data_IF_909088208831
#
_entry.id   IF_909088208831
#
_cell.length_a   1.000
_cell.length_b   1.000
_cell.length_c   1.000
_cell.angle_alpha   90.00
_cell.angle_beta   90.00
_cell.angle_gamma   90.00
#
_symmetry.space_group_name_H-M   'P 1'
#
loop_
_entity.id
_entity.type
_entity.pdbx_description
1 polymer ?
#
# COMPACT_ATOMS: atom_id res chain seq x y z
N UNK A 1 -3.60 20.46 -34.86
CA UNK A 1 -3.12 19.45 -34.50
C UNK A 1 -2.84 18.42 -33.34
N UNK A 2 -2.98 16.91 -33.94
CA UNK A 2 -3.22 16.36 -32.74
C UNK A 2 -2.03 15.77 -32.11
N UNK A 3 -2.48 16.28 -30.59
CA UNK A 3 -1.96 15.75 -29.57
C UNK A 3 -1.02 14.28 -29.77
N UNK A 4 0.11 13.90 -29.81
CA UNK A 4 0.16 12.43 -29.49
C UNK A 4 -0.21 11.93 -28.77
N UNK A 5 -0.78 10.74 -29.01
CA UNK A 5 -1.82 9.76 -27.85
C UNK A 5 -0.91 8.91 -27.40
N UNK A 6 -0.62 9.49 -26.02
CA UNK A 6 0.18 8.84 -25.01
C UNK A 6 0.02 7.41 -25.22
N UNK A 7 0.88 6.72 -24.78
CA UNK A 7 0.95 5.19 -24.49
C UNK A 7 1.12 4.82 -23.38
N UNK A 8 0.45 3.94 -22.68
CA UNK A 8 0.30 3.30 -21.15
C UNK A 8 0.53 1.59 -21.53
N UNK A 9 1.69 1.82 -20.30
CA UNK A 9 1.19 0.05 -19.55
C UNK A 9 0.18 0.21 -18.54
N UNK A 10 -0.71 -0.31 -18.02
CA UNK A 10 -0.65 -0.73 -16.73
C UNK A 10 -0.64 -2.32 -16.85
N UNK A 11 0.47 -2.23 -15.80
CA UNK A 11 1.24 -3.71 -15.09
C UNK A 11 0.80 -4.35 -13.96
N UNK A 12 0.41 -5.37 -14.27
CA UNK A 12 -0.01 -6.44 -13.19
C UNK A 12 0.17 -7.59 -13.03
N UNK A 13 0.14 -8.34 -12.20
CA UNK A 13 0.72 -9.63 -11.65
C UNK A 13 0.02 -10.73 -12.37
N UNK A 14 0.76 -11.78 -13.24
CA UNK A 14 0.25 -12.54 -13.87
C UNK A 14 0.05 -13.86 -13.64
N UNK A 15 0.30 -13.78 -12.09
CA UNK A 15 0.09 -15.47 -11.06
C UNK A 15 -0.99 -14.91 -10.31
N UNK A 16 -1.84 -13.84 -9.99
CA UNK A 16 -3.29 -13.26 -9.59
C UNK A 16 -4.31 -14.07 -10.53
N UNK A 17 -4.79 -15.12 -10.36
CA UNK A 17 -6.00 -15.39 -11.33
C UNK A 17 -7.14 -14.68 -10.61
N UNK A 18 -7.82 -14.31 -9.56
CA UNK A 18 -8.84 -13.91 -8.94
C UNK A 18 -9.33 -12.94 -9.74
N UNK A 19 -10.70 -12.82 -10.42
CA UNK A 19 -11.49 -12.28 -11.07
C UNK A 19 -11.17 -10.56 -10.52
N UNK A 20 -11.22 -9.77 -9.24
CA UNK A 20 -11.31 -8.87 -8.70
C UNK A 20 -10.05 -8.09 -9.40
N UNK A 21 -8.88 -8.80 -9.73
CA UNK A 21 -7.39 -7.87 -9.96
C UNK A 21 -8.03 -8.09 -11.58
N UNK A 22 -8.65 -8.82 -12.19
CA UNK A 22 -8.61 -8.62 -13.77
C UNK A 22 -9.61 -7.53 -13.97
N UNK A 23 -10.82 -7.44 -12.81
CA UNK A 23 -11.70 -6.43 -12.94
C UNK A 23 -10.85 -4.96 -12.52
N UNK A 24 -10.55 -4.85 -11.73
CA UNK A 24 -9.44 -3.75 -11.20
C UNK A 24 -8.37 -2.88 -13.00
N UNK A 25 -7.68 -4.14 -13.24
CA UNK A 25 -6.85 -3.84 -14.39
C UNK A 25 -7.67 -2.69 -15.12
N UNK A 26 -8.97 -3.82 -15.78
CA UNK A 26 -10.19 -3.53 -16.65
C UNK A 26 -10.21 -1.81 -16.23
N UNK A 27 -10.50 -1.58 -15.06
CA UNK A 27 -11.60 -0.23 -14.87
C UNK A 27 -10.64 0.65 -14.61
N UNK A 28 -8.99 0.39 -14.42
CA UNK A 28 -8.20 1.11 -14.70
C UNK A 28 -7.70 1.74 -15.97
N UNK A 29 -7.93 0.86 -17.22
CA UNK A 29 -7.78 0.66 -18.41
C UNK A 29 -8.68 1.21 -18.93
N UNK A 30 -10.30 1.44 -18.81
CA UNK A 30 -10.94 2.48 -19.04
C UNK A 30 -11.21 3.89 -18.95
N UNK A 31 -10.41 3.81 -17.40
CA UNK A 31 -9.76 5.26 -17.21
C UNK A 31 -8.81 5.46 -18.13
N UNK A 32 -7.82 5.47 -18.47
CA UNK A 32 -6.84 5.70 -19.10
C UNK A 32 -7.09 5.85 -20.60
N UNK A 33 -8.22 5.54 -21.62
CA UNK A 33 -8.92 5.66 -22.80
C UNK A 33 -9.61 6.48 -22.69
N UNK A 34 -10.88 6.67 -21.55
CA UNK A 34 -11.21 8.05 -21.02
C UNK A 34 -10.45 9.34 -21.74
N UNK A 35 -9.13 8.84 -20.89
CA UNK A 35 -8.32 10.47 -20.16
C UNK A 35 -7.51 10.46 -21.83
N UNK A 36 -7.49 9.68 -22.96
CA UNK A 36 -7.26 9.98 -24.24
C UNK A 36 -6.01 9.22 -24.45
N UNK A 37 -5.73 8.19 -23.89
CA UNK A 37 -4.28 7.41 -23.77
C UNK A 37 -4.53 6.13 -24.45
N UNK A 38 -3.86 5.34 -24.96
CA UNK A 38 -3.75 3.84 -25.67
C UNK A 38 -3.20 3.16 -24.47
N UNK A 39 -4.36 2.46 -23.80
CA UNK A 39 -3.87 1.48 -22.55
C UNK A 39 -3.86 0.17 -22.94
N UNK A 40 -2.43 -0.60 -22.05
CA UNK A 40 -2.55 -2.28 -22.67
C UNK A 40 -2.09 -2.56 -21.05
N UNK A 41 -2.81 -3.80 -20.73
CA UNK A 41 -2.90 -4.38 -19.81
C UNK A 41 -1.69 -5.53 -20.10
N UNK A 42 -0.58 -5.29 -18.96
CA UNK A 42 0.40 -6.46 -19.24
C UNK A 42 0.67 -6.80 -18.27
N UNK A 43 1.13 -8.39 -18.30
CA UNK A 43 0.96 -9.40 -17.19
C UNK A 43 2.70 -9.31 -16.78
N UNK A 44 3.22 -9.04 -15.45
CA UNK A 44 4.47 -9.04 -14.94
C UNK A 44 5.45 -10.14 -15.80
N UNK A 45 4.49 -11.38 -15.94
CA UNK A 45 5.27 -12.85 -16.29
C UNK A 45 5.24 -12.87 -17.71
N UNK A 46 4.41 -12.29 -18.38
CA UNK A 46 4.71 -11.96 -19.82
C UNK A 46 6.23 -11.24 -20.63
N UNK A 47 7.07 -10.53 -18.98
CA UNK A 47 8.25 -9.13 -19.15
C UNK A 47 9.48 -10.03 -19.02
N UNK A 48 10.56 -10.33 -19.51
CA UNK A 48 11.35 -10.94 -18.75
C UNK A 48 12.17 -9.62 -18.89
N UNK A 49 12.85 -9.00 -17.73
CA UNK A 49 13.65 -7.77 -17.24
C UNK A 49 15.48 -8.64 -17.41
N UNK A 50 15.78 -7.81 -17.78
CA UNK A 50 17.33 -8.54 -17.98
C UNK A 50 18.73 -7.51 -18.19
N UNK A 51 19.88 -8.09 -17.75
CA UNK A 51 20.94 -6.95 -17.85
C UNK A 51 21.72 -7.67 -19.01
N UNK A 52 22.15 -6.99 -20.07
CA UNK A 52 23.16 -7.51 -21.22
C UNK A 52 23.86 -6.85 -21.22
N UNK A 53 25.21 -6.58 -21.31
CA UNK A 53 26.32 -5.83 -21.66
C UNK A 53 26.35 -4.57 -20.49
N UNK A 54 25.49 -4.85 -19.43
CA UNK A 54 25.59 -3.85 -18.42
C UNK A 54 25.03 -2.97 -18.54
N UNK A 55 24.05 -3.13 -19.12
CA UNK A 55 22.21 -2.09 -19.64
C UNK A 55 21.27 -3.21 -19.20
N UNK A 56 20.37 -2.49 -18.82
CA UNK A 56 18.80 -2.89 -18.67
C UNK A 56 18.22 -2.81 -20.10
N UNK A 57 17.60 -4.32 -19.81
CA UNK A 57 16.93 -4.77 -21.51
C UNK A 57 15.85 -5.14 -20.98
N UNK A 58 14.54 -5.29 -21.51
CA UNK A 58 13.68 -6.06 -21.30
C UNK A 58 12.96 -6.50 -22.92
N UNK A 59 12.82 -7.98 -22.80
CA UNK A 59 12.40 -9.00 -23.80
C UNK A 59 10.50 -9.35 -23.19
N UNK A 60 10.22 -9.53 -24.26
CA UNK A 60 8.62 -10.05 -24.01
C UNK A 60 7.91 -9.95 -25.00
N UNK A 61 6.46 -10.34 -25.07
CA UNK A 61 5.44 -10.34 -26.27
C UNK A 61 4.71 -9.14 -26.43
N UNK A 62 5.59 -7.75 -26.68
CA UNK A 62 5.19 -6.39 -27.38
C UNK A 62 6.26 -5.99 -28.67
N UNK A 63 5.69 -5.22 -28.96
CA UNK A 63 5.96 -4.62 -30.20
C UNK A 63 6.64 -3.33 -30.36
N UNK A 64 6.48 -2.27 -28.98
CA UNK A 64 7.11 -1.14 -28.16
C UNK A 64 6.63 -1.23 -27.17
N UNK A 65 7.93 -0.24 -26.83
CA UNK A 65 7.67 0.54 -25.42
C UNK A 65 6.70 1.45 -25.26
N UNK A 66 6.10 1.81 -23.97
CA UNK A 66 5.40 2.31 -23.78
C UNK A 66 5.38 4.17 -23.51
N UNK A 67 5.25 4.78 -23.56
CA UNK A 67 5.35 6.24 -22.61
C UNK A 67 5.53 6.33 -21.39
N UNK A 68 4.73 5.94 -20.80
CA UNK A 68 4.50 5.63 -19.88
C UNK A 68 3.98 4.16 -18.83
N UNK A 69 4.29 3.78 -17.75
CA UNK A 69 3.72 2.67 -16.84
C UNK A 69 2.55 3.25 -16.18
N UNK A 70 1.92 2.54 -15.24
CA UNK A 70 1.17 2.58 -14.26
C UNK A 70 1.29 1.02 -13.78
N UNK A 71 1.91 0.91 -12.47
CA UNK A 71 2.33 -0.31 -12.06
C UNK A 71 1.37 -0.40 -10.56
N UNK A 72 0.30 -1.65 -10.99
CA UNK A 72 -0.19 -1.87 -10.17
C UNK A 72 0.23 -3.29 -9.39
N UNK A 73 1.27 -3.77 -9.01
CA UNK A 73 1.74 -4.99 -8.34
C UNK A 73 2.58 -4.27 -7.61
N UNK A 74 3.99 -5.39 -6.84
CA UNK A 74 4.66 -5.41 -5.93
C UNK A 74 6.00 -5.79 -6.31
N UNK A 75 5.54 -6.25 -7.74
CA UNK A 75 6.95 -6.41 -8.34
C UNK A 75 8.30 -5.19 -8.52
N UNK A 76 9.10 -5.25 -7.04
CA UNK A 76 9.89 -3.93 -7.01
C UNK A 76 10.89 -4.05 -8.14
N UNK A 77 11.41 -5.10 -8.41
CA UNK A 77 12.78 -5.71 -9.57
C UNK A 77 12.14 -5.29 -10.74
N UNK A 78 11.08 -5.52 -11.52
CA UNK A 78 10.47 -5.25 -12.39
C UNK A 78 10.64 -3.86 -12.66
N UNK A 79 9.59 -2.74 -11.52
CA UNK A 79 9.41 -1.82 -11.61
C UNK A 79 10.47 -0.61 -11.60
N UNK A 80 11.63 -1.00 -10.58
CA UNK A 80 13.45 -0.51 -11.10
C UNK A 80 13.76 -0.89 -12.34
N UNK A 81 13.65 -2.20 -12.63
CA UNK A 81 14.22 -2.15 -14.48
C UNK A 81 13.93 -1.21 -15.25
N UNK A 82 12.34 -0.61 -15.10
CA UNK A 82 11.48 0.12 -15.82
C UNK A 82 11.43 1.15 -15.75
N UNK A 83 12.24 1.57 -14.53
CA UNK A 83 13.06 2.88 -14.15
C UNK A 83 14.03 3.06 -15.13
N UNK A 84 15.04 2.02 -14.87
CA UNK A 84 16.49 2.21 -15.48
C UNK A 84 16.60 2.32 -17.38
N UNK A 85 15.77 1.87 -17.78
CA UNK A 85 15.13 2.16 -18.82
C UNK A 85 14.86 3.19 -19.79
N UNK A 86 14.47 4.21 -18.54
CA UNK A 86 14.12 5.55 -18.91
C UNK A 86 12.79 5.42 -18.59
N UNK A 87 12.32 4.72 -18.41
CA UNK A 87 10.24 4.62 -18.86
C UNK A 87 10.15 5.42 -17.20
N UNK A 88 8.83 6.25 -17.49
CA UNK A 88 8.09 7.01 -16.25
C UNK A 88 7.39 5.69 -15.24
N UNK A 89 7.22 5.61 -14.33
CA UNK A 89 6.54 4.68 -13.45
C UNK A 89 5.92 4.93 -12.39
N UNK A 90 4.81 5.16 -12.59
CA UNK A 90 3.84 5.66 -11.66
C UNK A 90 3.30 4.50 -10.89
N UNK A 91 2.98 3.89 -9.38
CA UNK A 91 4.34 4.70 -8.56
C UNK A 91 5.45 3.66 -8.97
N UNK A 92 6.49 4.83 -8.76
CA UNK A 92 8.08 4.90 -8.66
C UNK A 92 8.43 3.47 -7.60
N UNK A 93 9.61 2.39 -7.90
CA UNK A 93 9.63 1.41 -7.51
C UNK A 93 10.02 1.71 -5.75
N UNK A 94 10.95 2.95 -5.43
CA UNK A 94 11.24 2.91 -4.06
C UNK A 94 9.70 3.81 -3.54
N UNK A 95 8.60 4.36 -4.37
CA UNK A 95 7.61 4.20 -3.08
C UNK A 95 6.80 2.70 -3.07
N UNK A 96 7.05 2.17 -4.40
CA UNK A 96 6.61 0.21 -3.43
C UNK A 96 7.01 -0.16 -2.55
N UNK A 97 8.32 -0.24 -2.83
CA UNK A 97 9.26 -0.57 -2.04
C UNK A 97 8.78 -0.16 -0.60
N UNK A 98 8.84 0.97 -0.16
CA UNK A 98 8.79 1.52 1.13
C UNK A 98 7.35 1.32 1.58
N UNK A 99 6.05 1.41 1.22
CA UNK A 99 4.94 1.03 1.23
C UNK A 99 4.62 -0.16 1.49
N UNK A 100 4.99 -0.98 0.40
CA UNK A 100 4.99 -2.52 1.11
C UNK A 100 5.31 -3.31 2.39
N UNK A 101 6.74 -2.18 2.61
CA UNK A 101 6.91 -2.94 4.60
C UNK A 101 6.39 -1.72 4.81
N UNK A 102 5.45 -2.20 6.02
CA UNK A 102 5.11 -1.69 7.89
C UNK A 102 5.93 -0.81 7.91
N UNK A 103 7.75 -1.80 8.37
CA UNK A 103 8.57 -0.57 9.27
C UNK A 103 9.02 -0.08 8.11
N UNK A 104 9.43 0.44 7.14
CA UNK A 104 9.98 1.34 6.52
C UNK A 104 9.07 2.21 6.17
N UNK A 105 7.77 2.40 6.17
CA UNK A 105 6.84 2.81 5.96
C UNK A 105 6.89 3.58 7.40
N UNK A 106 6.91 3.59 8.37
CA UNK A 106 6.52 3.77 9.72
C UNK A 106 8.03 4.66 9.74
N UNK A 107 9.09 4.39 10.03
CA UNK A 107 10.01 4.97 9.77
C UNK A 107 10.51 6.19 9.26
N UNK A 108 9.78 6.35 7.73
CA UNK A 108 10.25 7.02 7.15
C UNK A 108 9.15 8.57 7.12
N UNK A 109 7.85 8.19 7.92
CA UNK A 109 6.65 8.77 8.37
C UNK A 109 7.30 9.56 9.74
N UNK A 110 7.70 8.84 10.53
CA UNK A 110 8.09 9.00 12.07
C UNK A 110 9.24 10.39 12.00
N UNK A 111 10.23 10.13 11.03
CA UNK A 111 10.94 10.80 10.66
C UNK A 111 10.42 12.19 10.43
N UNK A 112 9.17 12.79 9.84
CA UNK A 112 8.96 13.95 9.60
C UNK A 112 7.19 14.28 11.13
N UNK A 113 7.30 13.09 11.63
CA UNK A 113 6.32 13.85 13.08
C UNK A 113 5.12 13.21 12.03
N UNK A 114 4.62 12.31 11.40
CA UNK A 114 3.09 12.04 11.21
C UNK A 114 2.69 11.14 12.56
N UNK A 115 1.79 11.76 12.96
CA UNK A 115 1.01 10.65 14.23
C UNK A 115 0.97 9.03 13.73
N UNK A 116 0.60 8.20 14.84
CA UNK A 116 1.34 7.23 14.52
C UNK A 116 0.94 6.53 15.99
N UNK A 117 0.53 4.85 16.04
CA UNK A 117 0.27 4.65 17.29
C UNK A 117 1.82 4.00 17.46
N UNK A 118 1.98 3.80 19.07
CA UNK A 118 3.61 3.74 19.14
C UNK A 118 4.03 2.15 18.83
N UNK A 119 5.45 2.24 18.24
CA UNK A 119 5.65 1.28 17.48
C UNK A 119 7.39 0.79 17.79
N UNK A 120 6.76 -0.38 18.29
CA UNK A 120 8.44 -1.30 18.46
C UNK A 120 8.91 -1.68 17.26
N UNK A 121 10.46 -1.53 16.84
CA UNK A 121 10.85 -2.67 15.61
C UNK A 121 12.03 -3.61 16.41
N UNK A 122 11.56 -4.76 16.70
CA UNK A 122 12.36 -6.21 17.08
C UNK A 122 13.69 -6.16 16.54
N UNK A 123 14.34 -7.04 17.32
CA UNK A 123 15.42 -7.72 16.22
C UNK A 123 15.12 -8.23 15.38
N UNK A 124 15.71 -8.09 14.22
CA UNK A 124 15.71 -9.47 13.42
C UNK A 124 16.64 -10.76 13.60
N UNK A 125 15.95 -11.69 13.25
CA UNK A 125 16.71 -13.15 12.99
C UNK A 125 16.56 -13.68 11.78
N UNK A 126 17.91 -14.56 11.91
CA UNK A 126 17.77 -15.07 10.54
C UNK A 126 17.20 -16.38 10.65
N UNK A 127 16.51 -16.98 9.14
CA UNK A 127 16.45 -18.35 8.89
C UNK A 127 16.96 -19.44 9.60
N UNK A 128 16.09 -20.03 10.37
CA UNK A 128 17.06 -21.87 11.17
C UNK A 128 17.56 -21.08 12.72
N UNK A 129 17.75 -20.07 12.69
CA UNK A 129 17.98 -19.20 14.18
C UNK A 129 16.81 -19.33 15.20
N UNK A 130 16.47 -19.73 15.85
CA UNK A 130 15.03 -19.63 17.02
C UNK A 130 15.64 -18.40 18.01
N UNK A 131 14.92 -17.76 18.30
CA UNK A 131 14.64 -16.70 19.83
C UNK A 131 14.73 -17.57 20.85
N UNK A 132 16.11 -17.88 21.25
CA UNK A 132 16.22 -18.40 22.51
C UNK A 132 16.09 -17.90 23.41
N UNK A 133 15.98 -16.35 23.89
CA UNK A 133 16.06 -15.13 24.50
C UNK A 133 14.73 -13.98 24.24
N UNK A 134 13.50 -14.27 25.37
CA UNK A 134 12.30 -13.67 24.99
C UNK A 134 12.40 -12.42 25.64
N UNK A 135 13.25 -12.23 26.97
CA UNK A 135 12.91 -10.97 28.06
C UNK A 135 13.00 -9.69 27.25
N UNK A 136 13.28 -9.49 25.96
CA UNK A 136 13.33 -8.06 25.09
C UNK A 136 11.31 -8.17 25.26
N UNK A 137 11.26 -9.40 24.72
CA UNK A 137 9.54 -9.43 24.57
C UNK A 137 8.48 -9.07 25.45
N UNK A 138 9.41 -9.52 26.74
CA UNK A 138 8.46 -8.83 27.73
C UNK A 138 8.19 -7.44 28.35
N UNK A 139 9.52 -7.20 28.02
CA UNK A 139 10.01 -5.58 28.42
C UNK A 139 8.59 -4.79 27.29
N UNK A 140 8.66 -5.20 26.11
CA UNK A 140 8.08 -4.52 24.98
C UNK A 140 6.32 -4.56 25.41
N UNK A 141 6.08 -5.71 25.90
CA UNK A 141 4.77 -6.00 26.41
C UNK A 141 4.59 -5.13 27.36
N UNK A 142 5.35 -4.90 28.41
CA UNK A 142 5.21 -3.93 29.73
C UNK A 142 5.29 -2.30 28.77
N UNK A 143 5.86 -2.32 27.82
CA UNK A 143 5.94 -0.79 27.54
C UNK A 143 4.42 -0.44 26.60
N UNK A 144 4.23 -0.97 26.09
CA UNK A 144 2.73 -1.19 25.19
C UNK A 144 1.83 -1.26 25.50
N UNK A 145 1.87 -1.94 26.64
CA UNK A 145 0.36 -2.82 27.51
C UNK A 145 -0.17 -3.50 26.80
N UNK A 146 -1.13 -4.61 27.04
CA UNK A 146 -1.91 -5.35 26.33
C UNK A 146 -3.17 -4.75 26.87
N UNK A 147 -4.22 -5.04 25.66
CA UNK A 147 -3.72 -5.71 24.44
C UNK A 147 -3.00 -4.79 24.09
N UNK A 148 -1.81 -5.51 22.60
CA UNK A 148 -1.04 -5.02 22.09
C UNK A 148 -1.42 -5.72 20.11
N UNK A 149 -0.83 -4.57 19.25
CA UNK A 149 -0.82 -5.62 17.73
C UNK A 149 0.49 -5.94 17.26
N UNK A 150 0.72 -7.52 17.23
CA UNK A 150 1.50 -7.52 15.79
C UNK A 150 1.44 -7.86 14.41
N UNK A 151 2.27 -7.09 13.59
CA UNK A 151 2.06 -6.75 11.99
C UNK A 151 3.01 -7.65 11.66
N UNK A 152 3.18 -8.49 10.38
CA UNK A 152 4.30 -9.05 9.54
C UNK A 152 4.73 -7.56 8.81
N UNK A 153 5.77 -7.33 8.96
CA UNK A 153 6.01 -6.50 8.10
C UNK A 153 5.61 -6.12 6.70
N UNK A 154 5.77 -7.61 6.07
CA UNK A 154 5.10 -7.94 4.72
C UNK A 154 3.48 -8.23 4.82
N UNK A 155 2.67 -8.12 4.03
CA UNK A 155 1.70 -8.39 4.18
C UNK A 155 0.68 -7.76 3.84
N UNK A 156 -0.76 -8.06 3.11
CA UNK A 156 -2.07 -7.82 2.65
C UNK A 156 -3.27 -8.37 3.03
N UNK A 157 -4.14 -7.09 3.17
CA UNK A 157 -5.68 -7.52 3.77
C UNK A 157 -5.96 -7.91 4.92
N UNK A 158 -5.07 -7.71 6.04
CA UNK A 158 -4.87 -7.81 7.65
C UNK A 158 -5.10 -9.17 7.73
N UNK A 159 -4.27 -9.97 6.54
CA UNK A 159 -4.02 -11.86 7.07
C UNK A 159 -2.63 -11.61 8.01
N UNK A 160 -1.86 -11.25 8.58
CA UNK A 160 -0.20 -11.34 8.95
C UNK A 160 -0.60 -10.01 9.99
N UNK A 161 -2.05 -9.67 10.45
CA UNK A 161 -2.07 -8.57 11.90
C UNK A 161 -2.56 -9.46 13.33
N UNK A 162 -1.83 -9.76 14.23
CA UNK A 162 -2.65 -10.11 14.94
C UNK A 162 -3.05 -9.21 16.32
N UNK A 163 -4.05 -9.50 17.10
CA UNK A 163 -4.07 -9.02 18.73
C UNK A 163 -3.65 -10.09 20.06
N UNK A 164 -2.92 -9.26 20.69
CA UNK A 164 -2.37 -10.21 21.65
C UNK A 164 -3.00 -9.40 22.71
N UNK A 165 -3.20 -10.51 23.81
CA UNK A 165 -4.11 -9.97 24.65
C UNK A 165 -3.30 -10.84 26.05
N UNK A 166 -2.03 -10.87 26.34
CA UNK A 166 -1.34 -11.74 27.23
C UNK A 166 0.24 -11.84 26.70
N UNK A 167 1.36 -11.88 27.58
CA UNK A 167 2.90 -12.36 27.57
C UNK A 167 2.51 -13.41 27.10
N UNK A 168 2.06 -14.35 27.38
CA UNK A 168 2.30 -15.57 26.63
C UNK A 168 1.88 -16.05 25.49
N UNK A 169 0.90 -15.50 24.91
CA UNK A 169 0.15 -15.13 24.01
C UNK A 169 1.71 -14.62 22.63
N UNK A 170 2.01 -13.45 22.91
CA UNK A 170 3.18 -12.34 22.54
C UNK A 170 4.25 -12.90 22.58
N UNK A 171 5.00 -14.34 23.79
CA UNK A 171 5.73 -15.46 23.24
C UNK A 171 6.02 -16.23 21.87
N UNK A 172 4.31 -17.07 22.32
CA UNK A 172 3.68 -17.72 21.06
C UNK A 172 4.17 -17.62 19.48
N UNK A 173 3.94 -16.40 19.56
CA UNK A 173 3.24 -15.89 18.36
C UNK A 173 5.18 -15.33 17.90
N UNK A 174 5.70 -14.84 18.52
CA UNK A 174 6.79 -14.18 18.21
C UNK A 174 8.04 -15.41 18.19
N UNK A 175 7.34 -16.44 18.53
CA UNK A 175 8.28 -17.83 18.05
C UNK A 175 7.73 -18.88 16.69
N UNK A 176 6.69 -18.50 16.85
CA UNK A 176 5.66 -18.51 15.26
C UNK A 176 6.52 -18.05 14.29
N UNK A 177 6.58 -16.34 14.45
CA UNK A 177 6.61 -15.88 13.22
C UNK A 177 8.50 -15.86 13.00
N UNK A 178 9.11 -16.60 13.67
CA UNK A 178 10.55 -17.00 13.59
C UNK A 178 11.73 -16.21 13.11
N UNK A 179 11.73 -16.30 11.77
CA UNK A 179 12.35 -14.89 10.94
C UNK A 179 12.13 -13.83 10.60
N UNK A 180 10.63 -14.24 10.01
CA UNK A 180 10.18 -13.39 9.64
C UNK A 180 9.89 -11.95 9.94
N UNK A 181 10.34 -10.61 9.66
CA UNK A 181 10.39 -8.99 10.10
C UNK A 181 9.04 -9.01 10.46
N UNK A 182 8.80 -8.23 11.71
CA UNK A 182 7.32 -8.15 11.99
C UNK A 182 7.55 -6.24 13.06
N UNK A 183 6.47 -5.81 13.12
CA UNK A 183 6.35 -4.82 14.25
C UNK A 183 5.17 -4.95 15.15
N UNK A 184 5.67 -4.04 16.29
CA UNK A 184 4.77 -4.16 17.53
C UNK A 184 4.15 -2.51 17.76
N UNK A 185 2.70 -3.21 17.62
CA UNK A 185 2.52 -1.62 17.71
C UNK A 185 1.00 -1.63 19.29
N UNK A 186 1.01 -0.58 20.05
CA UNK A 186 0.14 -0.08 21.14
C UNK A 186 -1.34 -0.25 20.07
N UNK A 187 -2.51 -1.10 20.75
CA UNK A 187 -3.96 -1.01 20.34
C UNK A 187 -4.27 0.20 20.75
N UNK A 188 -4.83 0.87 19.38
CA UNK A 188 -6.19 1.80 19.44
C UNK A 188 -7.13 1.32 19.83
N UNK A 189 -7.99 1.47 20.99
CA UNK A 189 -9.07 1.08 21.40
C UNK A 189 -10.16 1.54 20.94
N UNK A 190 -9.83 2.95 20.24
CA UNK A 190 -10.88 4.10 19.91
C UNK A 190 -11.45 3.55 18.65
N UNK A 191 -10.46 3.00 17.79
CA UNK A 191 -10.45 2.31 16.63
C UNK A 191 -11.04 0.76 16.67
N UNK A 192 -10.98 -0.30 17.54
CA UNK A 192 -11.76 -1.38 17.44
C UNK A 192 -13.02 -1.30 16.45
N UNK A 193 -12.40 -2.03 15.33
CA UNK A 193 -13.47 -2.53 14.50
C UNK A 193 -13.59 -1.45 13.31
N UNK A 194 -13.00 -0.55 13.18
CA UNK A 194 -13.12 1.04 12.61
C UNK A 194 -12.17 1.58 12.43
N UNK A 195 -12.45 1.99 10.83
CA UNK A 195 -10.73 2.55 10.45
C UNK A 195 -11.42 3.64 8.99
N UNK A 196 -10.76 4.51 8.93
CA UNK A 196 -10.65 5.36 7.61
C UNK A 196 -9.77 5.39 6.70
N UNK A 197 -10.40 5.01 5.15
CA UNK A 197 -9.49 5.04 3.80
C UNK A 197 -9.94 6.25 3.35
N UNK A 198 -8.68 6.81 3.31
CA UNK A 198 -8.49 8.19 2.30
C UNK A 198 -7.91 7.74 0.72
N UNK A 199 -8.16 7.82 -0.44
CA UNK A 199 -7.13 7.71 -1.63
C UNK A 199 -6.91 9.44 -1.80
N UNK A 200 -5.14 9.27 -2.23
CA UNK A 200 -4.66 10.26 -1.88
C UNK A 200 -4.48 10.35 -3.66
N UNK A 201 -4.10 11.68 -4.38
CA UNK A 201 -3.60 11.16 -5.70
C UNK A 201 -2.88 12.79 -5.71
N UNK A 202 -1.63 12.52 -5.85
CA UNK A 202 -0.96 13.87 -6.22
C UNK A 202 -1.08 14.89 -4.73
N UNK A 203 -1.61 15.82 -4.83
CA UNK A 203 -1.68 16.63 -3.45
C UNK A 203 -3.45 16.64 -2.89
N UNK A 204 -3.98 15.96 -3.48
CA UNK A 204 -5.60 16.17 -3.06
C UNK A 204 -6.05 14.75 -2.83
N UNK A 205 -7.14 14.74 -1.94
CA UNK A 205 -7.49 13.80 -0.96
C UNK A 205 -8.91 13.59 -2.25
N UNK A 206 -8.67 12.43 -3.36
CA UNK A 206 -9.62 12.09 -3.98
C UNK A 206 -10.67 11.47 -3.99
N UNK A 207 -11.25 10.64 -2.66
CA UNK A 207 -12.56 9.64 -2.18
C UNK A 207 -12.09 9.14 -0.96
N UNK A 208 -12.96 9.00 0.59
CA UNK A 208 -12.44 8.64 1.44
C UNK A 208 -13.83 7.40 1.38
N UNK A 209 -13.58 6.22 2.06
CA UNK A 209 -14.57 5.56 2.67
C UNK A 209 -14.22 5.42 4.27
N UNK A 210 -15.54 5.19 5.21
CA UNK A 210 -15.20 4.83 6.92
C UNK A 210 -15.50 2.87 6.17
N UNK A 211 -14.53 2.65 7.16
CA UNK A 211 -15.16 0.62 7.14
C UNK A 211 -15.38 0.63 8.95
N UNK A 212 -15.83 -0.99 8.87
CA UNK A 212 -16.37 -0.92 10.09
C UNK A 212 -16.61 -2.19 9.54
N UNK A 213 -16.08 -3.22 11.06
CA UNK A 213 -16.21 -4.88 11.63
C UNK A 213 -17.13 -4.63 12.78
N UNK A 214 -17.77 -5.56 12.62
CA UNK A 214 -18.80 -5.44 13.97
C UNK A 214 -18.06 -6.94 14.75
N UNK A 215 -17.10 -7.95 14.17
CA UNK A 215 -16.99 -8.68 15.03
C UNK A 215 -15.05 -8.85 14.93
N UNK A 216 -14.77 -8.10 14.34
CA UNK A 216 -13.02 -8.18 14.13
C UNK A 216 -12.47 -6.76 14.36
N UNK A 217 -11.31 -7.12 15.28
CA UNK A 217 -10.63 -5.55 15.70
C UNK A 217 -9.99 -5.16 14.32
N UNK A 218 -9.86 -5.92 13.89
CA UNK A 218 -9.46 -5.20 12.09
C UNK A 218 -10.91 -4.40 11.66
N UNK A 219 -10.78 -3.65 10.58
CA UNK A 219 -11.71 -3.15 9.51
C UNK A 219 -11.77 -3.92 8.14
N UNK A 220 -11.13 -4.33 8.01
CA UNK A 220 -11.05 -5.36 6.88
C UNK A 220 -12.08 -5.54 6.31
N UNK A 221 -12.52 -5.22 4.63
CA UNK A 221 -13.61 -5.79 4.14
C UNK A 221 -13.73 -7.23 3.79
N UNK A 222 -12.09 -7.95 2.96
CA UNK A 222 -11.79 -9.58 3.37
C UNK A 222 -12.18 -10.21 4.53
N UNK A 223 -12.23 -9.48 5.70
CA UNK A 223 -12.81 -9.98 6.76
C UNK A 223 -14.53 -9.97 7.33
N UNK A 224 -15.33 -9.45 6.26
CA UNK A 224 -16.77 -9.05 6.27
C UNK A 224 -17.01 -8.01 6.64
N UNK A 225 -15.95 -6.76 6.64
CA UNK A 225 -16.31 -5.33 6.97
C UNK A 225 -17.05 -4.68 5.99
N UNK A 226 -17.54 -3.75 6.65
CA UNK A 226 -19.01 -2.92 5.99
C UNK A 226 -18.59 -1.72 5.59
N UNK A 227 -18.29 -1.18 4.26
CA UNK A 227 -17.56 0.17 4.40
C UNK A 227 -19.05 1.33 3.58
N UNK A 228 -18.90 2.62 3.77
CA UNK A 228 -19.88 3.50 3.93
C UNK A 228 -18.84 4.85 3.44
N UNK A 229 -19.42 5.84 2.46
CA UNK A 229 -18.63 6.95 1.68
C UNK A 229 -18.49 7.88 3.23
N UNK A 230 -16.85 8.15 3.25
CA UNK A 230 -16.83 9.47 4.39
C UNK A 230 -16.35 10.83 3.68
N UNK A 231 -17.11 11.65 4.52
CA UNK A 231 -16.47 12.79 4.35
C UNK A 231 -14.88 13.33 5.20
N UNK A 232 -13.75 13.20 5.08
CA UNK A 232 -13.11 13.47 5.75
C UNK A 232 -12.78 14.90 6.65
N UNK A 233 -12.54 14.86 8.08
CA UNK A 233 -11.89 16.32 8.80
C UNK A 233 -10.46 16.99 7.98
N UNK A 234 -10.83 18.13 8.03
CA UNK A 234 -9.34 18.68 7.27
C UNK A 234 -8.09 18.03 7.78
N UNK A 235 -8.47 17.75 9.54
CA UNK A 235 -7.30 16.97 9.94
C UNK A 235 -6.80 15.57 9.43
N UNK A 236 -8.04 15.04 8.72
CA UNK A 236 -7.43 13.62 8.33
C UNK A 236 -7.10 13.63 6.72
N UNK A 237 -7.86 14.97 5.93
CA UNK A 237 -7.44 14.99 4.74
C UNK A 237 -5.46 15.36 4.78
N UNK A 238 -5.15 16.26 5.45
CA UNK A 238 -3.77 16.84 5.71
C UNK A 238 -2.66 15.65 6.41
N UNK A 239 -3.15 14.80 7.23
CA UNK A 239 -2.61 13.91 7.31
C UNK A 239 -2.12 12.93 6.27
N UNK A 240 -3.43 12.83 5.67
CA UNK A 240 -3.05 11.36 4.06
C UNK A 240 -2.63 12.30 3.31
N UNK A 241 -2.95 13.14 2.99
CA UNK A 241 -1.60 13.88 1.61
C UNK A 241 -0.24 13.50 1.84
N UNK A 242 -0.45 14.63 3.67
CA UNK A 242 1.52 14.77 3.63
C UNK A 242 2.07 13.27 3.82
N UNK A 243 1.01 12.23 3.99
CA UNK A 243 1.84 11.30 4.74
C UNK A 243 2.37 10.22 3.07
N UNK A 244 1.20 10.51 1.85
CA UNK A 244 1.50 10.37 0.51
C UNK A 244 2.67 11.04 -0.14
N UNK A 245 2.69 12.56 0.50
CA UNK A 245 3.80 13.45 -0.31
C UNK A 245 5.25 13.07 0.48
N UNK A 246 5.17 12.19 1.60
CA UNK A 246 6.41 12.15 2.11
C UNK A 246 7.49 11.17 1.69
N UNK A 247 6.19 9.68 1.24
CA UNK A 247 6.76 8.46 1.09
C UNK A 247 7.20 8.94 -0.96
N UNK A 248 6.67 9.95 -1.28
CA UNK A 248 6.82 10.45 -2.81
C UNK A 248 5.47 9.54 -4.00
N UNK A 249 4.42 9.06 -3.03
CA UNK A 249 3.58 8.38 -3.86
C UNK A 249 2.65 9.55 -4.82
N UNK A 250 2.49 9.13 -5.81
CA UNK A 250 1.93 9.44 -6.84
C UNK A 250 0.36 9.55 -6.91
N UNK A 251 0.02 8.34 -6.07
CA UNK A 251 -1.01 7.78 -5.56
C UNK A 251 -1.33 6.88 -4.65
N UNK A 252 -1.90 7.20 -3.20
CA UNK A 252 -1.92 6.05 -2.54
C UNK A 252 -3.24 5.72 -1.77
N UNK A 253 -3.70 4.75 -1.01
CA UNK A 253 -4.90 4.36 0.23
C UNK A 253 -4.07 4.62 0.95
N UNK A 254 -4.38 5.69 1.95
CA UNK A 254 -3.99 6.17 3.16
C UNK A 254 -5.20 5.35 4.35
N UNK A 255 -4.97 4.20 5.05
CA UNK A 255 -5.62 4.25 6.11
C UNK A 255 -5.40 4.78 7.34
N UNK A 256 -6.36 5.05 8.15
CA UNK A 256 -6.24 6.23 9.29
C UNK A 256 -7.07 5.90 10.59
N UNK A 257 -6.18 5.66 11.78
CA UNK A 257 -6.98 4.93 13.14
C UNK A 257 -7.95 6.59 13.69
N UNK A 258 -9.12 6.34 14.34
CA UNK A 258 -9.52 7.31 15.50
C UNK A 258 -8.85 6.93 16.65
N UNK A 259 -8.17 7.97 16.89
CA UNK A 259 -6.87 8.04 18.12
C UNK A 259 -7.63 9.30 18.82
N UNK A 260 -7.49 8.77 20.32
CA UNK A 260 -8.36 9.79 21.62
C UNK A 260 -7.70 11.47 21.14
N UNK A 261 -6.74 11.81 20.43
CA UNK A 261 -6.45 12.68 19.99
C UNK A 261 -6.09 13.62 19.11
N UNK A 262 -6.76 12.61 18.13
CA UNK A 262 -6.88 13.13 16.46
C UNK A 262 -6.53 11.79 15.74
N UNK A 263 -6.47 11.97 14.40
CA UNK A 263 -6.27 10.82 13.66
C UNK A 263 -5.08 10.35 13.62
N UNK A 264 -4.74 9.22 13.76
CA UNK A 264 -3.29 8.25 13.56
C UNK A 264 -3.12 7.52 12.26
N UNK A 265 -2.14 7.72 11.75
CA UNK A 265 -2.05 6.71 10.63
C UNK A 265 -1.17 5.08 10.84
N UNK A 266 -2.67 4.51 10.01
CA UNK A 266 -1.94 3.21 10.30
C UNK A 266 -1.43 2.54 8.90
N UNK A 267 -1.58 2.80 7.80
CA UNK A 267 -1.09 2.12 6.84
C UNK A 267 -0.80 3.01 5.73
N UNK A 268 -0.30 2.83 4.33
CA UNK A 268 0.12 3.13 3.26
C UNK A 268 0.27 2.66 2.49
N UNK A 269 -0.59 2.42 1.29
CA UNK A 269 -0.75 1.62 0.37
C UNK A 269 -0.65 2.07 -1.24
N UNK A 270 0.40 1.88 -1.71
CA UNK A 270 1.01 2.42 -3.12
C UNK A 270 0.18 1.71 -4.08
N UNK A 271 -0.58 0.49 -3.85
CA UNK A 271 -1.74 -0.07 -4.63
C UNK A 271 -2.78 -0.45 -4.23
N UNK A 272 -3.73 0.90 -3.91
CA UNK A 272 -4.94 0.45 -3.48
C UNK A 272 -5.83 -0.42 -4.35
N UNK A 273 -7.08 -0.51 -3.58
CA UNK A 273 -8.01 -1.49 -4.32
C UNK A 273 -9.21 -0.52 -4.75
N UNK A 274 -9.12 0.34 -5.88
CA UNK A 274 -9.52 1.41 -6.46
C UNK A 274 -11.21 0.69 -6.46
N UNK A 275 -11.70 -0.62 -7.11
CA UNK A 275 -13.15 -0.84 -7.67
C UNK A 275 -14.11 -0.35 -6.40
N UNK A 276 -13.95 -1.39 -5.60
CA UNK A 276 -14.27 -0.97 -3.49
C UNK A 276 -15.25 -0.09 -3.41
N UNK A 277 -13.50 0.82 -3.32
CA UNK A 277 -14.27 2.73 -3.29
C UNK A 277 -14.91 3.00 -4.34
N UNK A 278 -14.53 2.78 -5.51
CA UNK A 278 -16.17 3.31 -6.60
C UNK A 278 -17.22 2.60 -6.23
N UNK A 279 -17.31 1.79 -5.97
CA UNK A 279 -18.71 0.81 -5.40
C UNK A 279 -19.66 1.76 -4.16
N UNK A 280 -18.93 1.99 -3.54
CA UNK A 280 -18.73 2.83 -2.28
C UNK A 280 -19.10 4.24 -2.25
N UNK A 281 -18.24 4.70 -3.20
CA UNK A 281 -18.53 6.16 -3.28
C UNK A 281 -19.18 6.35 -4.32
N UNK A 282 -19.14 6.20 -5.37
CA UNK A 282 -19.40 6.74 -6.90
C UNK A 282 -17.88 7.45 -7.56
N UNK A 283 -17.24 7.71 -6.45
CA UNK A 283 -16.15 8.46 -7.24
C UNK A 283 -14.95 7.49 -7.92
N UNK A 284 -15.01 7.64 -9.04
CA UNK A 284 -13.90 7.15 -9.54
C UNK A 284 -12.37 7.60 -9.50
N UNK A 285 -11.69 7.32 -8.93
CA UNK A 285 -10.45 7.69 -8.62
C UNK A 285 -9.42 7.42 -9.40
N UNK A 286 -9.61 6.27 -10.45
CA UNK A 286 -8.84 6.37 -11.66
C UNK A 286 -8.41 7.25 -12.91
N UNK A 287 -9.98 7.66 -12.62
CA UNK A 287 -9.71 9.37 -13.99
C UNK A 287 -8.97 10.15 -13.25
N UNK A 288 -8.83 10.23 -12.11
CA UNK A 288 -8.13 11.21 -11.37
C UNK A 288 -6.97 10.88 -11.50
N UNK A 289 -6.60 9.93 -11.10
CA UNK A 289 -4.97 9.34 -11.46
C UNK A 289 -4.57 9.79 -12.66
N UNK A 290 -5.38 9.19 -13.67
CA UNK A 290 -4.79 9.76 -14.86
C UNK A 290 -4.68 11.15 -15.54
N UNK A 291 -5.68 12.35 -14.92
CA UNK A 291 -5.80 13.31 -14.84
C UNK A 291 -4.36 14.37 -14.01
N UNK A 292 -3.88 13.33 -13.10
CA UNK A 292 -2.82 13.92 -12.34
C UNK A 292 -1.60 13.23 -13.48
N UNK A 293 -1.62 11.82 -13.78
CA UNK A 293 -0.53 11.80 -14.50
C UNK A 293 -0.04 12.12 -15.88
N UNK A 294 -1.29 12.70 -16.65
CA UNK A 294 -1.35 13.23 -17.84
C UNK A 294 -0.49 14.69 -17.60
N UNK A 295 -1.41 15.16 -16.59
CA UNK A 295 -0.38 16.63 -15.98
C UNK A 295 1.12 16.66 -15.92
N UNK A 296 1.57 15.67 -14.86
CA UNK A 296 3.06 15.58 -14.63
C UNK A 296 4.06 15.03 -16.01
N UNK A 297 3.72 14.09 -16.87
CA UNK A 297 4.40 14.01 -17.82
C UNK A 297 4.36 14.91 -18.64
N UNK A 298 3.46 16.01 -18.93
CA UNK A 298 3.57 17.08 -19.61
C UNK A 298 4.67 18.25 -19.05
N UNK A 299 4.79 17.98 -17.99
CA UNK A 299 5.78 19.32 -17.09
C UNK A 299 7.57 18.71 -17.32
#
# INVERSE_FOLDING_TARGET
LNSPHLSCWIIVNGYLQHTKFSDLALFIKEAAVRKGLSADIIRNSSLMPMIEDGRPVLRGSFTRLPDLVVFMDKDIALAKHLEMMGLPVFNKSSVIETCDSKAKTHQALAACGIPMPKTIFPPFTYEGVGRTDLHLFTKIGQTLGYPLVVKEAYGSFGQQVYLIHSEQELQERVMELAHKPFILQEFIDTSFGKDIRINVVGDQAAAAMKRTSANDFRANMTAGGKAEPYTPTQEEEELAIRSAQILGADFAGVDLLFGKNGPLLCEVNSNSHLLHLYECTGINVADKMFDYIVKEFRR
#
